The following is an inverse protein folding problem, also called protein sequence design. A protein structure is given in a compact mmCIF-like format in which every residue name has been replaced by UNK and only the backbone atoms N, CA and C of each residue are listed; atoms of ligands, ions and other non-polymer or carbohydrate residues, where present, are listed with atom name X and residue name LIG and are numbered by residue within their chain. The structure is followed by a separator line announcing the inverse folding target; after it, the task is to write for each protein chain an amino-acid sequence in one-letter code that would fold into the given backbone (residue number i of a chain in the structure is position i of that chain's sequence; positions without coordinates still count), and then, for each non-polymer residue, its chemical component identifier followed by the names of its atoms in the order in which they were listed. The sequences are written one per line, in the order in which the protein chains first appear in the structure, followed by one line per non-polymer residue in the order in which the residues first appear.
data_IF_265314579163
#
_entry.id   IF_265314579163
#
_cell.length_a   1.000
_cell.length_b   1.000
_cell.length_c   1.000
_cell.angle_alpha   90.00
_cell.angle_beta   90.00
_cell.angle_gamma   90.00
#
_symmetry.space_group_name_H-M   'P 1'
#
loop_
_entity.id
_entity.type
_entity.pdbx_description
1 polymer ?
#
# COMPACT_ATOMS: atom_id res chain seq x y z
N UNK A 1 -15.54 -21.72 -1.43
CA UNK A 1 -16.46 -21.29 -2.47
C UNK A 1 -15.82 -20.11 -3.26
N UNK A 2 -15.46 -20.24 -4.49
CA UNK A 2 -14.26 -19.43 -5.18
C UNK A 2 -14.96 -18.12 -5.68
N UNK A 3 -13.93 -16.95 -5.07
CA UNK A 3 -14.43 -15.69 -5.31
C UNK A 3 -13.44 -15.04 -6.68
N UNK A 4 -13.14 -15.82 -7.41
CA UNK A 4 -12.97 -15.79 -8.61
C UNK A 4 -13.99 -15.04 -9.71
N UNK A 5 -13.52 -13.66 -9.55
CA UNK A 5 -15.09 -12.99 -10.26
C UNK A 5 -14.63 -13.91 -12.10
N UNK A 6 -15.59 -14.33 -12.55
CA UNK A 6 -15.45 -15.03 -13.80
C UNK A 6 -15.54 -14.18 -14.82
N UNK A 7 -14.43 -13.83 -15.52
CA UNK A 7 -14.45 -12.85 -16.72
C UNK A 7 -15.21 -12.81 -17.75
N UNK A 8 -16.27 -14.21 -17.76
CA UNK A 8 -17.57 -14.52 -18.67
C UNK A 8 -18.50 -14.07 -18.33
N UNK A 9 -18.75 -13.01 -17.01
CA UNK A 9 -20.08 -12.50 -16.72
C UNK A 9 -19.83 -10.86 -16.56
N UNK A 10 -18.84 -10.08 -17.41
CA UNK A 10 -18.40 -8.79 -17.26
C UNK A 10 -19.66 -8.48 -18.69
N UNK A 11 -20.53 -8.15 -18.75
CA UNK A 11 -21.22 -7.60 -19.97
C UNK A 11 -21.07 -6.32 -20.06
N UNK A 12 -21.14 -5.62 -21.10
CA UNK A 12 -20.33 -4.61 -21.87
C UNK A 12 -20.94 -3.62 -20.77
N UNK A 13 -20.09 -3.00 -20.03
CA UNK A 13 -20.06 -1.49 -18.99
C UNK A 13 -20.36 -0.45 -20.13
N UNK A 14 -19.40 -0.64 -21.42
CA UNK A 14 -18.72 0.54 -22.23
C UNK A 14 -17.56 1.26 -21.43
N UNK A 15 -17.00 2.07 -22.05
CA UNK A 15 -15.67 2.91 -21.66
C UNK A 15 -16.70 4.04 -20.45
N UNK A 16 -16.45 3.85 -19.32
CA UNK A 16 -16.52 4.69 -18.14
C UNK A 16 -15.06 5.62 -17.73
N UNK A 17 -15.17 6.86 -16.95
CA UNK A 17 -14.09 7.88 -16.67
C UNK A 17 -14.13 7.63 -15.09
N UNK A 18 -13.25 6.95 -14.28
CA UNK A 18 -13.38 6.89 -13.13
C UNK A 18 -12.22 7.79 -12.05
N UNK A 19 -12.86 8.80 -11.14
CA UNK A 19 -11.89 9.18 -10.52
C UNK A 19 -11.46 8.48 -8.78
N UNK A 20 -9.99 8.26 -9.07
CA UNK A 20 -9.46 7.47 -8.16
C UNK A 20 -8.86 8.37 -6.87
N UNK A 21 -9.24 8.51 -5.59
CA UNK A 21 -8.98 8.72 -4.63
C UNK A 21 -7.98 8.70 -3.56
N UNK A 22 -7.02 8.89 -3.57
CA UNK A 22 -5.76 8.05 -2.37
C UNK A 22 -5.56 9.26 -1.48
N UNK A 23 -5.99 9.36 -0.43
CA UNK A 23 -5.79 9.98 0.91
C UNK A 23 -4.28 9.45 1.62
N UNK A 24 -3.27 10.42 1.42
CA UNK A 24 -2.22 9.75 2.45
C UNK A 24 -2.12 10.90 3.71
N UNK A 25 -1.09 10.59 4.26
CA UNK A 25 -0.65 10.90 5.52
C UNK A 25 -0.30 12.34 5.11
N UNK A 26 0.47 12.50 3.82
CA UNK A 26 0.83 13.99 3.67
C UNK A 26 0.64 14.64 2.47
N UNK A 27 -0.15 14.08 1.58
CA UNK A 27 -0.93 14.59 0.22
C UNK A 27 -1.84 13.90 -0.09
N UNK A 28 -2.89 14.74 -0.93
CA UNK A 28 -3.72 13.97 -1.35
C UNK A 28 -3.71 14.03 -2.70
N UNK A 29 -2.93 12.45 -3.65
CA UNK A 29 -2.79 11.94 -4.68
C UNK A 29 -4.55 11.55 -5.47
N UNK A 30 -4.54 12.03 -6.74
CA UNK A 30 -5.77 11.56 -7.43
C UNK A 30 -5.41 10.98 -8.56
N UNK A 31 -6.32 10.25 -9.60
CA UNK A 31 -5.81 9.61 -10.83
C UNK A 31 -7.34 9.92 -11.81
N UNK A 32 -7.48 10.13 -12.80
CA UNK A 32 -9.08 9.89 -13.42
C UNK A 32 -8.20 9.36 -14.56
N UNK A 33 -8.97 8.12 -14.45
CA UNK A 33 -8.66 6.93 -15.72
C UNK A 33 -9.86 6.58 -16.47
N UNK A 34 -9.66 6.35 -17.50
CA UNK A 34 -10.54 5.69 -18.68
C UNK A 34 -10.70 4.06 -18.37
N UNK A 35 -11.81 3.68 -18.09
CA UNK A 35 -11.58 2.00 -17.42
C UNK A 35 -12.55 1.59 -18.78
N UNK A 36 -12.63 0.10 -19.46
CA UNK A 36 -12.92 -0.46 -20.27
C UNK A 36 -12.87 -1.80 -19.48
N UNK A 37 -13.41 -3.06 -20.83
CA UNK A 37 -13.00 -4.45 -20.09
C UNK A 37 -12.16 -4.75 -20.57
N UNK A 38 -10.91 -5.09 -19.96
CA UNK A 38 -10.09 -5.93 -19.93
C UNK A 38 -10.03 -6.98 -21.27
N UNK A 39 -9.14 -6.95 -22.31
CA UNK A 39 -9.05 -7.72 -23.53
C UNK A 39 -7.66 -8.47 -23.42
N UNK A 40 -7.37 -9.59 -23.88
CA UNK A 40 -6.10 -10.31 -24.03
C UNK A 40 -4.79 -9.77 -23.88
N UNK A 41 -4.71 -8.46 -24.93
CA UNK A 41 -3.90 -7.55 -25.05
C UNK A 41 -3.75 -6.14 -25.00
N UNK A 42 -4.83 -5.63 -23.47
CA UNK A 42 -4.54 -4.49 -23.09
C UNK A 42 -5.22 -4.73 -21.88
N UNK A 43 -5.00 -3.87 -20.34
CA UNK A 43 -5.19 -4.05 -19.13
C UNK A 43 -6.51 -3.45 -18.66
N UNK A 44 -7.38 -2.47 -20.06
CA UNK A 44 -8.45 -2.03 -19.93
C UNK A 44 -8.04 -0.57 -19.14
N UNK A 45 -7.06 -0.25 -19.07
CA UNK A 45 -7.00 1.36 -18.05
C UNK A 45 -6.06 1.90 -18.56
N UNK A 46 -6.39 3.59 -19.01
CA UNK A 46 -5.90 4.48 -19.39
C UNK A 46 -5.95 5.73 -18.58
N UNK A 47 -4.32 6.39 -18.08
CA UNK A 47 -4.96 7.32 -17.57
C UNK A 47 -4.77 8.69 -17.74
N UNK A 48 -5.92 9.59 -17.77
CA UNK A 48 -6.23 10.67 -18.04
C UNK A 48 -5.62 12.15 -17.30
N UNK A 49 -5.33 11.84 -16.29
CA UNK A 49 -4.70 12.75 -15.89
C UNK A 49 -4.33 12.07 -14.05
N UNK A 50 -3.04 12.03 -13.64
CA UNK A 50 -2.75 12.04 -12.00
C UNK A 50 -1.59 12.96 -11.97
N UNK A 51 -2.30 13.19 -10.50
CA UNK A 51 -1.43 14.40 -9.60
C UNK A 51 -1.64 14.25 -8.42
N UNK A 52 -1.23 15.34 -7.44
CA UNK A 52 -1.05 15.82 -6.04
C UNK A 52 -1.71 16.79 -5.53
N UNK A 53 -2.16 16.96 -4.62
CA UNK A 53 -2.47 18.52 -4.02
C UNK A 53 -2.76 18.08 -2.20
N UNK A 54 -1.42 19.86 -2.37
CA UNK A 54 -1.52 19.64 -1.14
C UNK A 54 -2.76 20.87 -0.51
N UNK A 55 -3.61 20.69 -0.15
CA UNK A 55 -4.79 21.27 0.85
C UNK A 55 -4.99 21.35 2.17
N UNK A 56 -5.32 22.20 2.61
CA UNK A 56 -5.49 22.92 4.13
C UNK A 56 -6.89 21.59 4.51
N UNK A 57 -7.90 21.41 3.63
CA UNK A 57 -9.19 20.80 3.80
C UNK A 57 -9.42 19.60 2.80
N UNK A 58 -10.76 18.78 3.03
CA UNK A 58 -11.06 17.95 2.34
C UNK A 58 -11.76 18.28 0.98
N UNK A 59 -12.67 19.50 1.38
CA UNK A 59 -13.60 20.20 0.70
C UNK A 59 -12.53 20.91 -0.20
N UNK A 60 -11.74 21.72 0.22
CA UNK A 60 -10.86 22.47 -0.90
C UNK A 60 -10.09 21.40 -1.86
N UNK A 61 -9.60 20.31 -1.87
CA UNK A 61 -8.82 19.01 -2.13
C UNK A 61 -10.14 18.80 -3.20
N UNK A 62 -11.13 18.56 -2.78
CA UNK A 62 -11.67 17.77 -3.98
C UNK A 62 -12.35 19.03 -4.93
N UNK A 63 -12.52 20.34 -4.13
CA UNK A 63 -13.01 21.34 -5.00
C UNK A 63 -12.24 21.76 -6.49
N UNK A 64 -10.76 21.75 -6.02
CA UNK A 64 -9.16 21.63 -6.95
C UNK A 64 -9.25 20.87 -7.94
N UNK A 65 -9.32 19.75 -7.24
CA UNK A 65 -9.46 18.50 -8.16
C UNK A 65 -10.59 18.24 -9.51
N UNK A 66 -11.76 18.70 -9.00
CA UNK A 66 -12.49 19.26 -9.74
C UNK A 66 -12.68 20.34 -10.67
N UNK A 67 -11.79 21.55 -10.35
CA UNK A 67 -11.14 22.60 -10.82
C UNK A 67 -10.50 21.81 -12.39
N UNK A 68 -9.59 21.05 -11.64
CA UNK A 68 -8.45 20.83 -12.73
C UNK A 68 -8.71 20.04 -13.81
N UNK A 69 -10.15 18.82 -13.47
CA UNK A 69 -10.48 18.45 -14.38
C UNK A 69 -11.50 19.07 -15.58
N UNK A 70 -12.09 20.34 -14.91
CA UNK A 70 -12.63 21.16 -15.69
C UNK A 70 -11.36 21.77 -16.92
N UNK A 71 -10.45 22.23 -16.14
CA UNK A 71 -9.27 23.03 -16.79
C UNK A 71 -8.51 22.29 -18.13
N UNK A 72 -8.82 21.03 -17.51
CA UNK A 72 -8.30 20.39 -18.71
C UNK A 72 -8.77 19.79 -20.09
N UNK A 73 -10.63 19.79 -19.89
CA UNK A 73 -11.70 19.51 -20.51
C UNK A 73 -11.49 18.16 -20.89
N UNK A 74 -11.16 17.27 -19.53
CA UNK A 74 -11.30 15.76 -19.58
C UNK A 74 -12.77 15.40 -19.27
N UNK A 75 -13.00 14.64 -19.52
CA UNK A 75 -14.30 13.94 -19.56
C UNK A 75 -14.77 13.77 -17.95
N UNK A 76 -15.71 14.42 -17.70
CA UNK A 76 -16.24 14.24 -16.19
C UNK A 76 -16.25 13.10 -15.74
N UNK A 77 -15.97 12.34 -14.62
CA UNK A 77 -16.21 11.12 -13.75
C UNK A 77 -17.31 10.54 -14.00
N UNK A 78 -17.68 9.05 -13.81
CA UNK A 78 -18.75 8.76 -13.81
C UNK A 78 -18.80 7.77 -12.64
N UNK A 79 -17.88 7.22 -11.55
CA UNK A 79 -17.72 7.03 -10.54
C UNK A 79 -16.25 7.19 -9.41
N UNK A 80 -16.67 7.68 -8.41
CA UNK A 80 -15.39 7.92 -8.02
C UNK A 80 -14.89 6.92 -7.14
N UNK A 81 -13.76 6.16 -7.09
CA UNK A 81 -12.92 5.31 -6.18
C UNK A 81 -12.30 5.85 -4.48
N UNK A 82 -12.48 5.41 -3.78
CA UNK A 82 -11.75 5.86 -2.82
C UNK A 82 -10.56 4.68 -1.76
N UNK A 83 -9.62 4.86 -1.40
CA UNK A 83 -8.94 4.55 -0.90
C UNK A 83 -8.61 4.42 0.63
N UNK A 84 -9.24 3.13 0.83
CA UNK A 84 -9.61 3.33 2.64
C UNK A 84 -8.43 2.39 3.14
N UNK A 85 -7.89 3.05 4.41
CA UNK A 85 -6.75 2.29 4.71
C UNK A 85 -7.49 0.82 5.81
N UNK A 86 -8.34 0.68 6.47
CA UNK A 86 -8.77 -0.65 7.15
C UNK A 86 -10.31 -0.14 6.85
N UNK A 87 -10.82 -1.21 7.24
CA UNK A 87 -12.34 -1.93 6.98
C UNK A 87 -13.13 -2.14 7.98
N UNK A 88 -11.80 -2.40 9.06
CA UNK A 88 -12.15 -3.16 10.28
C UNK A 88 -12.62 -4.65 9.95
N UNK A 89 -13.24 -5.26 11.18
CA UNK A 89 -13.98 -6.91 10.74
C UNK A 89 -15.10 -7.31 9.75
N UNK A 90 -15.62 -6.12 9.91
CA UNK A 90 -16.86 -5.96 8.94
C UNK A 90 -16.72 -5.87 7.89
N UNK A 91 -15.68 -5.01 7.05
CA UNK A 91 -15.33 -4.43 5.39
C UNK A 91 -14.15 -5.51 4.95
N UNK A 92 -14.31 -6.19 4.68
CA UNK A 92 -13.04 -8.04 4.22
C UNK A 92 -13.08 -7.84 2.87
N UNK A 93 -14.14 -6.96 1.75
CA UNK A 93 -14.23 -6.61 0.22
C UNK A 93 -14.51 -5.45 -0.23
N UNK A 94 -14.34 -4.87 -1.01
CA UNK A 94 -14.24 -3.66 -2.01
C UNK A 94 -15.96 -3.52 -1.98
N UNK A 95 -16.56 -2.66 -1.91
CA UNK A 95 -18.04 -2.45 -1.81
C UNK A 95 -18.40 -0.77 -2.42
N UNK A 96 -19.59 -0.66 -3.02
CA UNK A 96 -20.28 0.36 -2.79
C UNK A 96 -20.57 1.34 -2.11
N UNK A 97 -20.61 2.19 -1.66
CA UNK A 97 -20.67 3.10 -0.78
C UNK A 97 -22.07 3.29 -0.69
N UNK A 98 -22.95 2.86 0.40
CA UNK A 98 -23.66 3.43 1.49
C UNK A 98 -23.90 3.78 3.08
N UNK A 99 -25.32 4.41 3.04
CA UNK A 99 -25.12 4.76 4.61
C UNK A 99 -24.84 3.93 5.61
N UNK A 100 -25.09 2.07 4.89
CA UNK A 100 -24.49 1.37 5.86
C UNK A 100 -23.10 1.06 6.28
N UNK A 101 -22.41 0.57 4.76
CA UNK A 101 -20.70 0.97 4.82
C UNK A 101 -20.21 2.04 5.50
N UNK A 102 -20.85 3.54 5.55
CA UNK A 102 -20.49 4.53 6.04
C UNK A 102 -20.73 4.79 7.82
N UNK A 103 -21.05 3.53 8.12
CA UNK A 103 -21.41 3.32 9.97
C UNK A 103 -20.37 2.22 10.05
N UNK A 104 -20.25 1.18 8.99
CA UNK A 104 -19.41 -0.03 9.89
C UNK A 104 -17.73 0.99 9.52
N UNK A 105 -17.67 2.07 8.35
CA UNK A 105 -16.29 2.75 8.48
C UNK A 105 -15.66 3.24 9.97
N UNK A 106 -17.37 3.90 10.11
CA UNK A 106 -17.23 5.45 11.40
C UNK A 106 -17.25 3.82 12.59
N UNK A 107 -17.53 2.97 12.50
CA UNK A 107 -17.62 1.95 13.74
C UNK A 107 -15.87 1.24 13.58
N UNK A 108 -15.39 1.34 12.81
CA UNK A 108 -14.23 0.95 12.40
C UNK A 108 -12.86 1.52 12.59
N UNK A 109 -12.98 2.86 13.36
CA UNK A 109 -12.26 4.12 13.62
C UNK A 109 -10.92 3.52 14.46
N UNK A 110 -11.72 2.94 15.67
CA UNK A 110 -10.52 2.46 16.43
C UNK A 110 -9.24 1.62 15.57
N UNK A 111 -9.80 0.62 15.09
CA UNK A 111 -8.65 0.07 14.56
C UNK A 111 -7.63 1.33 13.72
N UNK A 112 -8.28 2.10 12.96
CA UNK A 112 -6.87 2.91 12.20
C UNK A 112 -7.35 4.73 12.89
N UNK A 113 -7.50 5.27 13.78
CA UNK A 113 -8.01 6.29 14.44
C UNK A 113 -7.22 7.50 13.76
N UNK A 114 -5.41 7.75 13.11
CA UNK A 114 -5.25 8.36 12.47
C UNK A 114 -5.71 8.72 11.22
N UNK A 115 -6.61 7.77 10.29
CA UNK A 115 -6.59 7.59 9.19
C UNK A 115 -8.30 7.68 8.55
N UNK A 116 -9.05 6.62 9.72
CA UNK A 116 -10.61 6.96 9.28
C UNK A 116 -11.12 8.14 9.43
N UNK A 117 -11.04 9.18 10.00
CA UNK A 117 -11.81 10.59 10.63
C UNK A 117 -11.44 11.33 9.24
N UNK A 118 -9.91 10.95 8.44
CA UNK A 118 -9.64 12.34 7.52
C UNK A 118 -10.30 11.68 6.44
N UNK A 119 -10.19 10.33 6.11
CA UNK A 119 -11.30 9.26 4.91
C UNK A 119 -12.34 9.39 4.58
N UNK A 120 -13.02 9.59 6.18
CA UNK A 120 -14.61 10.09 6.19
C UNK A 120 -14.82 10.83 5.56
N UNK A 121 -14.00 12.73 5.85
CA UNK A 121 -14.38 13.67 5.48
C UNK A 121 -13.76 13.78 4.41
N UNK A 122 -12.73 13.07 3.79
CA UNK A 122 -12.49 13.36 1.91
C UNK A 122 -13.95 12.51 1.16
N UNK A 123 -14.45 11.73 1.97
CA UNK A 123 -15.67 10.74 1.32
C UNK A 123 -16.40 11.67 1.62
N UNK A 124 -17.23 12.47 2.47
CA UNK A 124 -18.27 13.50 2.52
C UNK A 124 -17.94 14.37 1.26
N UNK A 125 -16.93 15.03 1.61
CA UNK A 125 -16.61 16.25 0.45
C UNK A 125 -16.47 15.93 -1.07
N UNK A 126 -16.03 14.34 -0.86
CA UNK A 126 -16.75 13.94 -2.24
C UNK A 126 -17.81 13.56 -3.11
N UNK A 127 -18.87 13.02 -1.83
CA UNK A 127 -19.98 13.17 -2.10
C UNK A 127 -20.47 14.28 -2.21
N UNK A 128 -20.62 15.33 -1.80
CA UNK A 128 -20.94 16.51 -2.07
C UNK A 128 -21.05 17.39 -3.80
N UNK A 129 -19.85 17.33 -3.75
CA UNK A 129 -19.10 18.17 -5.16
C UNK A 129 -19.77 17.10 -6.10
N UNK A 130 -19.73 15.70 -5.84
CA UNK A 130 -19.87 15.13 -6.98
C UNK A 130 -21.45 13.96 -6.95
N UNK A 131 -22.43 15.21 -6.62
CA UNK A 131 -23.62 14.22 -6.27
C UNK A 131 -24.45 13.38 -6.94
N UNK A 132 -24.75 12.27 -6.97
CA UNK A 132 -25.15 11.11 -7.82
C UNK A 132 -24.51 10.21 -8.57
N UNK A 133 -23.61 10.32 -8.55
CA UNK A 133 -22.45 9.71 -8.56
C UNK A 133 -22.08 8.36 -8.13
N UNK A 134 -22.07 6.74 -8.22
CA UNK A 134 -21.52 5.51 -7.59
C UNK A 134 -20.25 6.03 -7.01
N UNK A 135 -19.91 6.03 -5.53
CA UNK A 135 -18.92 5.61 -4.62
C UNK A 135 -18.88 4.37 -4.47
N UNK A 136 -17.11 3.69 -4.67
CA UNK A 136 -16.66 2.62 -3.92
C UNK A 136 -15.70 3.04 -3.21
N UNK A 137 -15.45 2.17 -2.28
CA UNK A 137 -14.75 1.39 -0.69
C UNK A 137 -13.58 1.16 -1.46
N UNK A 138 -12.42 1.27 -1.74
CA UNK A 138 -11.44 -0.02 -1.67
C UNK A 138 -10.52 0.09 -0.71
N UNK A 139 -10.38 -1.22 -0.11
CA UNK A 139 -9.61 -0.86 1.50
C UNK A 139 -8.10 -1.79 1.24
N UNK A 140 -7.08 -1.00 1.61
CA UNK A 140 -5.62 -1.70 1.72
C UNK A 140 -5.63 -3.00 2.57
N UNK A 141 -6.64 -3.33 3.30
CA UNK A 141 -6.52 -4.67 3.88
C UNK A 141 -7.34 -6.09 2.95
N UNK A 142 -8.22 -6.00 1.93
CA UNK A 142 -8.62 -6.65 1.22
C UNK A 142 -7.92 -7.90 0.68
N UNK A 143 -6.65 -7.56 -0.17
CA UNK A 143 -5.80 -8.21 -0.61
C UNK A 143 -5.31 -8.94 0.10
N UNK A 144 -5.28 -9.40 1.49
CA UNK A 144 -4.78 -10.04 3.16
C UNK A 144 -6.17 -10.41 3.62
N UNK A 145 -7.11 -10.42 3.17
CA UNK A 145 -8.35 -10.94 3.83
C UNK A 145 -7.73 -12.43 3.98
N UNK A 146 -7.59 -13.08 3.46
CA UNK A 146 -7.90 -14.45 3.22
C UNK A 146 -6.69 -15.47 3.26
N UNK A 147 -5.16 -14.57 4.58
CA UNK A 147 -4.70 -15.16 4.79
C UNK A 147 -4.93 -16.49 5.82
N UNK A 148 -4.02 -17.40 6.03
CA UNK A 148 -4.06 -18.35 6.59
C UNK A 148 -4.17 -18.09 7.81
N UNK A 149 -4.90 -18.76 8.92
CA UNK A 149 -4.61 -18.47 10.21
C UNK A 149 -3.68 -18.40 11.11
N UNK A 150 -2.53 -18.84 10.89
CA UNK A 150 -1.26 -19.12 11.27
C UNK A 150 -0.13 -17.50 10.72
N UNK A 151 -1.04 -16.77 10.00
CA UNK A 151 -0.45 -15.94 9.86
C UNK A 151 -1.34 -14.45 10.49
N UNK A 152 -2.67 -14.72 10.82
CA UNK A 152 -3.74 -14.03 10.43
C UNK A 152 -3.65 -13.74 12.04
N UNK A 153 -3.83 -15.01 13.07
CA UNK A 153 -4.33 -15.01 14.35
C UNK A 153 -2.95 -14.19 14.92
N UNK A 154 -3.57 -13.97 16.05
CA UNK A 154 -2.10 -12.54 17.09
C UNK A 154 -2.03 -13.44 18.29
N UNK A 155 -0.85 -13.68 18.52
CA UNK A 155 -0.55 -14.53 20.26
C UNK A 155 -1.54 -14.27 21.30
N UNK A 156 -2.36 -13.76 21.78
CA UNK A 156 -3.07 -13.14 22.48
C UNK A 156 -4.44 -13.78 22.85
N UNK A 157 -4.79 -13.65 24.19
CA UNK A 157 -6.25 -14.52 24.68
C UNK A 157 -7.05 -14.47 23.55
N UNK A 158 -7.73 -15.55 22.96
CA UNK A 158 -8.54 -15.65 22.26
C UNK A 158 -10.34 -14.88 22.44
N UNK A 159 -10.02 -14.52 23.73
CA UNK A 159 -11.49 -13.59 23.36
C UNK A 159 -11.34 -12.26 22.62
N UNK A 160 -10.15 -11.58 23.00
CA UNK A 160 -9.84 -10.29 22.19
C UNK A 160 -9.82 -10.73 20.38
N UNK A 161 -9.72 -12.26 19.69
CA UNK A 161 -10.10 -12.06 18.65
C UNK A 161 -10.93 -12.20 18.28
N UNK A 162 -12.11 -12.33 19.23
CA UNK A 162 -13.75 -12.31 18.69
C UNK A 162 -13.83 -10.71 18.42
N UNK A 163 -13.30 -9.63 18.77
CA UNK A 163 -13.90 -8.84 18.88
C UNK A 163 -12.55 -8.19 17.64
N UNK A 164 -12.20 -8.66 16.58
CA UNK A 164 -11.68 -8.41 15.11
C UNK A 164 -10.00 -8.09 15.98
N UNK A 165 -9.43 -8.26 16.98
CA UNK A 165 -8.14 -8.11 17.42
C UNK A 165 -7.14 -9.21 16.62
N UNK A 166 -6.58 -8.90 15.18
CA UNK A 166 -5.93 -9.80 14.22
C UNK A 166 -5.27 -9.30 13.70
N UNK A 167 -4.16 -9.52 12.79
CA UNK A 167 -3.26 -9.34 11.95
C UNK A 167 -4.81 -9.05 10.34
N UNK A 168 -4.74 -8.05 9.84
CA UNK A 168 -4.92 -7.37 8.57
C UNK A 168 -3.75 -6.90 7.65
N UNK A 169 -2.89 -6.47 7.83
CA UNK A 169 -2.01 -6.40 6.54
C UNK A 169 -2.59 -5.01 5.63
N UNK A 170 -1.54 -4.42 5.02
CA UNK A 170 -1.76 -2.59 4.75
C UNK A 170 -1.03 -3.25 3.17
N UNK A 171 -1.09 -1.79 2.50
CA UNK A 171 -0.44 -1.71 1.03
C UNK A 171 -1.45 -2.88 0.06
N UNK A 172 -2.64 -3.13 0.36
CA UNK A 172 -2.92 -4.38 -0.25
C UNK A 172 -2.82 -4.06 -1.41
N UNK A 173 -3.72 -2.95 -1.84
CA UNK A 173 -3.97 -2.04 -3.23
C UNK A 173 -2.09 -2.00 -4.24
N UNK A 174 -1.27 -1.78 -3.87
CA UNK A 174 -0.15 -1.95 -3.98
C UNK A 174 0.53 -3.55 -4.38
N UNK A 175 0.03 -4.21 -3.68
CA UNK A 175 0.34 -5.43 -3.81
C UNK A 175 -0.52 -6.20 -4.92
N UNK A 176 -1.66 -5.83 -5.12
CA UNK A 176 -2.35 -6.19 -5.89
C UNK A 176 -1.98 -5.92 -7.45
N UNK A 177 -1.49 -4.79 -7.50
CA UNK A 177 -1.32 -3.72 -8.50
C UNK A 177 -0.14 -4.79 -9.36
N UNK A 178 0.86 -5.35 -8.29
CA UNK A 178 2.18 -5.96 -8.81
C UNK A 178 1.72 -7.16 -9.57
N UNK A 179 1.14 -7.50 -8.49
CA UNK A 179 0.29 -9.61 -9.19
C UNK A 179 -0.13 -9.09 -10.48
N UNK A 180 -1.09 -8.09 -10.60
CA UNK A 180 -1.80 -7.75 -11.84
C UNK A 180 -0.82 -7.85 -13.11
N UNK A 181 0.30 -6.75 -12.63
CA UNK A 181 0.91 -6.22 -13.50
C UNK A 181 2.05 -7.39 -14.38
N UNK A 182 2.42 -8.26 -13.61
CA UNK A 182 3.22 -9.74 -13.49
C UNK A 182 2.17 -10.59 -14.29
N UNK A 183 1.06 -10.31 -14.26
CA UNK A 183 -0.06 -11.33 -15.16
C UNK A 183 0.49 -12.68 -15.28
N UNK A 184 0.84 -13.07 -16.48
CA UNK A 184 1.25 -14.64 -17.01
C UNK A 184 2.77 -14.98 -16.60
N UNK A 185 3.22 -14.03 -15.86
CA UNK A 185 4.93 -14.06 -15.86
C UNK A 185 4.76 -13.99 -13.95
N UNK A 186 3.26 -14.40 -13.10
CA UNK A 186 3.58 -14.36 -11.74
C UNK A 186 4.27 -15.50 -11.57
N UNK A 187 5.15 -15.68 -10.83
CA UNK A 187 5.81 -17.22 -9.88
C UNK A 187 4.86 -17.57 -9.27
N UNK A 188 5.37 -18.73 -8.33
CA UNK A 188 4.93 -19.19 -7.66
C UNK A 188 4.84 -18.69 -6.36
N UNK A 189 6.10 -18.52 -5.62
CA UNK A 189 6.73 -17.84 -4.89
C UNK A 189 7.02 -16.57 -4.76
N UNK A 190 6.12 -15.58 -4.48
CA UNK A 190 6.50 -13.67 -4.61
C UNK A 190 7.01 -13.45 -3.58
N UNK A 191 7.21 -12.36 -3.34
CA UNK A 191 8.17 -11.47 -1.87
C UNK A 191 7.93 -10.34 -2.68
N UNK A 192 6.69 -9.60 -1.96
CA UNK A 192 6.82 -7.81 -2.24
C UNK A 192 7.38 -6.94 -1.26
N UNK A 193 8.36 -6.38 -1.42
CA UNK A 193 8.89 -5.07 -0.45
C UNK A 193 8.36 -3.81 -0.85
N UNK A 194 7.25 -3.51 -0.51
CA UNK A 194 6.72 -2.29 -0.40
C UNK A 194 7.46 -1.01 0.42
N UNK A 195 8.09 0.19 -0.21
CA UNK A 195 8.69 0.95 0.73
C UNK A 195 8.92 2.13 0.75
N UNK A 196 8.11 2.45 1.13
CA UNK A 196 7.55 4.41 0.99
C UNK A 196 8.16 4.76 2.58
N UNK A 197 7.12 6.03 2.54
CA UNK A 197 7.14 6.85 4.29
C UNK A 197 6.73 5.59 4.82
N UNK A 198 5.34 4.61 4.54
CA UNK A 198 5.05 3.62 5.31
C UNK A 198 6.18 2.26 4.50
N UNK A 199 6.12 0.82 5.14
CA UNK A 199 6.71 0.11 4.72
C UNK A 199 6.51 -1.84 4.82
N UNK A 200 6.06 -2.09 4.02
CA UNK A 200 5.57 -3.56 4.30
C UNK A 200 6.00 -4.56 3.46
N UNK A 201 6.39 -6.12 4.08
CA UNK A 201 6.83 -7.11 3.38
C UNK A 201 5.68 -8.43 3.10
N UNK A 202 5.46 -8.40 1.73
CA UNK A 202 4.49 -9.32 2.10
C UNK A 202 4.82 -10.58 1.25
N UNK A 203 4.29 -11.55 1.48
CA UNK A 203 4.56 -13.42 1.02
C UNK A 203 3.33 -13.56 0.50
N UNK A 204 3.77 -13.64 -1.12
CA UNK A 204 2.60 -14.09 -1.93
C UNK A 204 3.37 -15.58 -2.40
N UNK A 205 2.09 -16.36 -2.29
CA UNK A 205 1.87 -17.72 -3.21
C UNK A 205 0.50 -18.18 -4.15
N UNK A 206 1.25 -18.12 -5.52
CA UNK A 206 0.27 -18.40 -6.48
C UNK A 206 -0.62 -16.88 -6.54
N UNK A 207 -0.28 -15.42 -6.19
CA UNK A 207 -0.96 -14.31 -6.79
C UNK A 207 -2.10 -14.25 -5.10
N UNK A 208 -2.01 -15.29 -3.93
CA UNK A 208 -2.47 -14.59 -2.78
C UNK A 208 -1.51 -14.53 -1.89
N UNK A 209 -1.52 -13.55 -1.30
CA UNK A 209 -1.30 -13.34 0.34
C UNK A 209 -1.29 -13.90 1.32
N UNK A 210 -0.45 -14.91 2.00
CA UNK A 210 0.18 -15.85 2.76
C UNK A 210 0.71 -15.04 4.03
N UNK A 211 1.44 -13.94 4.13
CA UNK A 211 1.70 -13.30 5.44
C UNK A 211 2.42 -11.71 4.95
N UNK A 212 2.08 -10.97 5.70
CA UNK A 212 2.20 -9.72 5.77
C UNK A 212 3.10 -9.03 7.13
N UNK A 213 4.07 -8.03 6.77
CA UNK A 213 4.52 -7.50 8.02
C UNK A 213 3.91 -6.88 8.86
N UNK A 214 2.84 -5.86 8.45
CA UNK A 214 1.94 -5.04 9.28
C UNK A 214 0.96 -5.58 9.96
N UNK A 215 0.66 -5.44 11.30
CA UNK A 215 -0.31 -6.13 12.13
C UNK A 215 -1.41 -5.90 12.14
N UNK A 216 -2.15 -5.51 13.37
CA UNK A 216 -3.88 -5.24 13.74
C UNK A 216 -3.66 -3.53 12.77
N UNK A 217 -2.76 -2.64 13.11
CA UNK A 217 -2.23 -1.43 12.69
C UNK A 217 -1.29 -1.51 11.76
N UNK A 218 -1.27 -0.23 10.53
CA UNK A 218 0.26 -0.27 9.36
C UNK A 218 1.18 0.28 10.38
N UNK A 219 1.49 0.07 12.25
CA UNK A 219 2.50 0.63 12.73
C UNK A 219 3.84 -0.76 12.47
N UNK A 220 3.59 -1.93 12.82
CA UNK A 220 4.32 -2.96 12.74
C UNK A 220 5.14 -3.51 11.99
N UNK A 221 5.96 -4.37 11.83
CA UNK A 221 6.38 -4.68 10.80
C UNK A 221 7.92 -4.08 11.05
N UNK A 222 8.68 -3.64 9.70
CA UNK A 222 9.67 -3.15 9.49
C UNK A 222 9.67 -1.89 9.96
N UNK A 223 11.13 -1.05 10.19
CA UNK A 223 11.19 0.45 10.54
C UNK A 223 10.82 0.73 9.53
N UNK A 224 10.14 2.06 9.50
CA UNK A 224 9.34 3.14 8.41
C UNK A 224 9.82 4.83 9.11
N UNK A 225 9.51 5.80 8.33
CA UNK A 225 10.01 7.02 8.05
C UNK A 225 9.52 7.49 9.59
N UNK A 226 8.56 7.34 10.39
CA UNK A 226 8.15 7.65 11.81
C UNK A 226 7.70 6.71 12.48
N UNK A 227 7.45 5.94 12.07
CA UNK A 227 7.11 4.29 12.93
C UNK A 227 7.65 3.86 13.37
N UNK A 228 7.79 3.08 14.37
CA UNK A 228 8.66 2.11 14.92
C UNK A 228 9.14 0.56 14.15
N UNK A 229 8.50 0.04 13.46
CA UNK A 229 7.75 -1.22 13.23
C UNK A 229 7.61 -1.50 14.68
N UNK A 230 8.05 -3.23 14.44
CA UNK A 230 7.87 -3.89 15.64
C UNK A 230 8.58 -3.88 16.60
N UNK A 231 8.41 -3.86 17.98
CA UNK A 231 8.89 -3.24 19.38
C UNK A 231 8.85 -4.80 20.45
N UNK A 232 9.90 -4.88 20.86
CA UNK A 232 9.07 -5.47 22.68
C UNK A 232 7.77 -4.60 23.35
N UNK A 233 6.59 -5.63 23.35
CA UNK A 233 5.94 -5.04 23.90
C UNK A 233 6.28 -4.34 25.32
N UNK A 234 7.28 -5.26 26.61
CA UNK A 234 7.63 -4.86 27.69
C UNK A 234 8.38 -2.88 27.71
N UNK A 235 8.86 -2.70 26.35
CA UNK A 235 8.86 -1.40 26.08
C UNK A 235 7.67 -0.22 26.47
N UNK A 236 7.01 -0.36 25.56
CA UNK A 236 5.65 0.24 26.20
C UNK A 236 5.12 -0.10 27.21
N UNK A 237 5.14 -1.24 27.92
CA UNK A 237 4.55 -1.26 29.23
C UNK A 237 6.00 -0.22 29.73
N UNK A 238 6.54 0.01 30.04
CA UNK A 238 7.67 0.46 30.72
C UNK A 238 7.91 1.79 30.04
N UNK A 239 7.33 2.07 29.53
CA UNK A 239 7.07 3.60 28.97
C UNK A 239 6.11 4.38 29.66
N UNK A 240 4.76 3.64 30.32
CA UNK A 240 3.51 4.17 30.57
C UNK A 240 4.07 4.00 32.22
N UNK A 241 4.40 3.15 32.63
CA UNK A 241 4.65 2.94 33.94
C UNK A 241 6.02 3.77 34.99
N UNK A 242 6.91 3.74 33.73
CA UNK A 242 8.18 4.74 34.18
C UNK A 242 7.87 6.49 33.94
N UNK A 243 7.90 5.91 32.72
CA UNK A 243 7.70 8.21 32.34
C UNK A 243 6.28 8.05 32.01
N UNK A 244 4.99 7.65 32.64
CA UNK A 244 3.84 8.05 32.61
C UNK A 244 3.28 8.58 31.21
N UNK A 245 3.52 7.60 30.34
CA UNK A 245 3.00 7.78 28.98
C UNK A 245 1.50 7.23 28.91
N UNK A 246 0.59 7.82 28.66
CA UNK A 246 -0.61 7.47 28.30
C UNK A 246 -1.17 7.03 26.70
N UNK A 247 -2.33 6.49 26.74
CA UNK A 247 -2.55 5.68 25.43
C UNK A 247 -2.08 6.86 23.83
N UNK A 248 -2.70 7.68 24.31
CA UNK A 248 -2.23 8.82 23.26
C UNK A 248 -0.92 9.07 23.30
N UNK A 249 -0.21 9.44 23.92
CA UNK A 249 1.34 9.68 24.10
C UNK A 249 2.14 8.37 23.40
N UNK A 250 2.02 7.16 23.79
CA UNK A 250 2.13 6.08 23.12
C UNK A 250 1.86 6.12 21.71
N UNK A 251 0.85 5.94 21.58
CA UNK A 251 0.55 6.25 19.64
C UNK A 251 1.06 7.28 18.99
N UNK A 252 1.54 8.46 19.96
CA UNK A 252 2.10 9.80 19.12
C UNK A 252 3.67 9.29 18.81
N UNK A 253 4.21 8.53 19.81
CA UNK A 253 5.50 7.77 20.08
C UNK A 253 5.48 6.97 18.80
N UNK A 254 4.88 6.00 18.71
CA UNK A 254 5.39 5.10 17.61
C UNK A 254 5.04 5.15 16.34
N UNK A 255 4.12 5.87 15.99
CA UNK A 255 3.39 6.62 14.96
C UNK A 255 4.52 7.86 14.47
N UNK A 256 4.83 8.80 15.40
CA UNK A 256 4.84 9.77 14.42
C UNK A 256 6.49 10.28 14.73
N UNK A 257 6.69 9.57 15.79
CA UNK A 257 8.40 10.22 16.62
C UNK A 257 9.28 8.94 16.72
N UNK A 258 8.96 7.84 15.86
CA UNK A 258 9.91 7.06 16.28
C UNK A 258 10.22 6.46 14.44
N UNK A 259 10.80 5.53 14.26
CA UNK A 259 11.42 5.09 13.16
C UNK A 259 12.33 5.94 12.75
N UNK A 260 13.30 6.20 10.89
CA UNK A 260 13.56 7.01 10.72
C UNK A 260 14.34 8.08 11.20
N UNK A 261 13.07 8.86 11.87
CA UNK A 261 13.30 10.44 12.69
C UNK A 261 13.38 9.85 13.87
N UNK A 262 13.11 9.12 14.62
CA UNK A 262 13.51 8.87 16.41
C UNK A 262 14.93 8.65 16.43
N UNK A 263 15.28 7.66 15.19
CA UNK A 263 16.72 7.23 15.42
C UNK A 263 17.73 8.56 14.42
N UNK A 264 17.46 8.82 14.03
CA UNK A 264 18.37 9.76 13.42
C UNK A 264 18.79 11.05 13.84
N UNK A 265 17.14 11.51 14.69
CA UNK A 265 16.89 13.01 15.12
C UNK A 265 16.92 13.92 13.97
N UNK A 266 16.90 13.62 12.74
CA UNK A 266 17.01 14.75 11.70
C UNK A 266 15.96 14.64 10.62
N UNK A 267 15.46 13.40 10.32
CA UNK A 267 14.45 13.09 8.69
C UNK A 267 13.82 12.11 9.34
N UNK A 268 12.86 11.60 8.69
CA UNK A 268 11.85 10.45 7.72
C UNK A 268 11.95 10.42 6.48
N UNK A 269 12.35 11.59 5.64
CA UNK A 269 12.96 11.14 4.57
C UNK A 269 14.52 10.82 3.90
N UNK A 270 14.29 9.56 3.48
CA UNK A 270 15.62 8.65 2.98
C UNK A 270 16.22 9.43 2.41
N UNK A 271 16.13 10.33 1.43
CA UNK A 271 17.25 11.33 0.49
C UNK A 271 17.80 12.44 1.59
N UNK A 272 16.94 12.80 2.71
CA UNK A 272 17.81 13.71 3.46
C UNK A 272 18.68 13.06 4.50
N UNK A 273 18.17 11.69 4.88
CA UNK A 273 18.87 10.95 5.43
C UNK A 273 20.24 10.65 4.91
N UNK A 274 20.52 10.43 3.16
CA UNK A 274 21.64 9.76 2.73
C UNK A 274 22.90 11.05 2.82
N UNK A 275 21.84 12.47 2.46
CA UNK A 275 22.75 14.04 2.98
C UNK A 275 23.62 13.86 4.15
N UNK A 276 22.67 13.27 5.39
CA UNK A 276 23.03 13.89 6.37
C UNK A 276 23.99 12.70 6.91
N UNK A 277 23.84 11.63 6.54
CA UNK A 277 24.76 10.53 7.22
C UNK A 277 26.15 10.38 6.80
N UNK A 278 26.82 11.32 5.98
CA UNK A 278 27.98 12.08 5.61
C UNK A 278 28.55 12.58 6.58
N UNK A 279 28.12 13.23 7.83
CA UNK A 279 28.32 14.31 8.70
C UNK A 279 28.05 13.50 10.23
N UNK A 280 26.25 12.85 10.31
CA UNK A 280 26.09 12.30 11.21
C UNK A 280 25.56 11.12 11.50
N UNK A 281 26.13 10.40 12.39
CA UNK A 281 26.33 8.87 12.28
C UNK A 281 25.36 8.23 12.75
N UNK A 282 24.34 8.80 13.53
CA UNK A 282 22.82 8.70 13.58
C UNK A 282 22.06 8.45 12.23
N UNK A 283 21.95 9.14 11.49
CA UNK A 283 21.38 9.33 10.01
C UNK A 283 22.22 7.79 9.36
N UNK A 284 23.27 7.98 9.52
CA UNK A 284 23.93 6.57 9.07
C UNK A 284 23.39 5.34 9.24
N UNK A 285 23.34 5.24 11.18
CA UNK A 285 22.73 4.47 11.87
C UNK A 285 21.08 4.13 11.49
N UNK A 286 20.08 4.79 11.05
CA UNK A 286 18.84 4.56 10.77
C UNK A 286 18.59 4.34 9.39
N UNK A 287 19.67 4.69 8.73
CA UNK A 287 19.93 4.22 7.06
C UNK A 287 19.83 2.47 7.02
N UNK A 288 21.03 2.04 8.02
CA UNK A 288 21.49 0.81 8.24
C UNK A 288 20.96 -0.63 8.61
N UNK A 289 19.71 0.80 9.83
CA UNK A 289 18.33 -0.53 10.45
C UNK A 289 17.27 -0.62 9.88
N UNK A 290 17.18 0.48 9.16
CA UNK A 290 16.04 0.30 7.98
C UNK A 290 16.48 -0.79 7.32
N UNK A 291 17.23 -1.00 6.40
CA UNK A 291 17.71 -2.01 5.31
C UNK A 291 18.19 -3.53 6.29
N UNK A 292 18.90 -3.41 7.35
CA UNK A 292 18.55 -4.64 8.02
C UNK A 292 16.83 -5.19 8.75
N UNK A 293 16.39 -4.17 8.85
CA UNK A 293 15.14 -4.73 9.08
C UNK A 293 14.10 -5.45 8.28
N UNK A 294 14.26 -4.89 6.99
CA UNK A 294 13.69 -5.18 5.63
C UNK A 294 14.27 -6.16 5.63
N UNK A 295 15.79 -6.23 5.07
CA UNK A 295 15.95 -7.69 5.08
C UNK A 295 16.08 -9.26 6.18
N UNK A 296 15.77 -8.96 7.10
CA UNK A 296 15.57 -9.47 8.09
C UNK A 296 14.02 -10.27 7.82
N UNK A 297 13.11 -9.24 7.59
CA UNK A 297 11.53 -9.53 6.95
C UNK A 297 11.69 -10.35 5.78
N UNK A 298 12.23 -9.42 5.07
CA UNK A 298 12.06 -10.64 3.87
C UNK A 298 12.79 -12.12 4.02
N UNK A 299 13.53 -12.26 4.87
CA UNK A 299 14.02 -13.67 4.70
C UNK A 299 12.97 -14.51 5.97
N UNK A 300 12.39 -13.90 6.33
CA UNK A 300 10.74 -14.51 7.40
C UNK A 300 10.37 -14.73 6.18
N UNK A 301 9.92 -14.11 5.59
CA UNK A 301 8.78 -14.35 4.23
C UNK A 301 9.13 -15.14 3.42
N UNK A 302 10.45 -15.77 3.00
CA UNK A 302 10.94 -16.72 2.16
C UNK A 302 10.94 -18.11 2.98
N UNK A 303 10.90 -18.07 4.16
CA UNK A 303 10.78 -19.41 5.33
C UNK A 303 9.21 -19.66 5.05
N UNK A 304 8.28 -18.31 4.94
CA UNK A 304 7.16 -18.81 5.41
C UNK A 304 6.72 -19.53 3.67
N UNK A 305 7.06 -19.19 2.56
CA UNK A 305 6.78 -19.83 1.18
C UNK A 305 7.88 -21.22 0.64
N UNK A 306 8.70 -21.33 2.05
CA UNK A 306 9.84 -22.30 1.60
C UNK A 306 10.77 -21.98 0.27
N UNK A 307 11.04 -21.24 -0.02
CA UNK A 307 11.68 -20.67 -0.64
C UNK A 307 11.24 -19.56 -1.37
N UNK A 308 12.31 -18.39 -1.93
CA UNK A 308 11.41 -17.64 -3.13
C UNK A 308 11.84 -17.61 -4.69
N UNK A 309 11.14 -17.19 -5.56
CA UNK A 309 11.52 -17.07 -6.86
C UNK A 309 11.53 -15.58 -7.12
N UNK A 310 11.28 -14.72 -6.95
CA UNK A 310 10.74 -13.17 -7.63
C UNK A 310 10.68 -12.53 -6.24
N UNK A 311 11.52 -11.01 -6.00
CA UNK A 311 11.60 -10.27 -4.89
C UNK A 311 11.42 -9.04 -5.81
N UNK A 312 10.14 -8.39 -5.51
CA UNK A 312 9.76 -7.04 -6.32
C UNK A 312 9.93 -5.68 -4.99
N UNK A 313 10.85 -5.00 -5.74
CA UNK A 313 10.85 -3.66 -4.87
C UNK A 313 9.61 -2.66 -5.38
N UNK A 314 9.10 -2.03 -4.44
CA UNK A 314 7.69 -0.99 -4.61
C UNK A 314 7.92 0.12 -3.94
N UNK A 315 6.79 1.25 -3.95
CA UNK A 315 6.97 2.14 -3.36
C UNK A 315 8.11 3.37 -3.76
N UNK A 316 7.72 4.39 -2.88
CA UNK A 316 8.99 5.63 -3.24
C UNK A 316 9.99 5.05 -2.93
N UNK A 317 10.57 4.57 -1.47
CA UNK A 317 11.85 4.07 -1.92
C UNK A 317 12.37 3.04 -2.22
N UNK A 318 11.64 1.78 -2.47
CA UNK A 318 11.76 0.73 -3.30
C UNK A 318 12.07 1.10 -5.15
N UNK A 319 11.03 1.99 -5.37
CA UNK A 319 11.38 2.65 -6.56
C UNK A 319 12.62 2.71 -7.20
N UNK A 320 12.90 4.32 -5.98
CA UNK A 320 13.67 5.39 -6.80
C UNK A 320 15.40 5.24 -5.42
N UNK A 321 15.42 4.64 -4.73
CA UNK A 321 16.81 4.27 -4.12
C UNK A 321 17.64 2.91 -4.22
N UNK A 322 18.20 3.02 -5.33
CA UNK A 322 19.34 2.16 -5.47
C UNK A 322 20.28 1.36 -4.55
N UNK A 323 20.68 2.35 -3.25
CA UNK A 323 21.59 2.18 -2.10
C UNK A 323 20.61 1.29 -1.48
N UNK A 324 19.31 1.41 -0.66
CA UNK A 324 18.62 0.65 0.36
C UNK A 324 18.44 -0.36 -0.70
N UNK A 325 17.93 -0.88 -1.98
CA UNK A 325 18.25 -1.75 -2.88
C UNK A 325 19.49 -2.72 -2.60
N UNK A 326 20.54 -2.21 -3.20
CA UNK A 326 21.58 -2.64 -2.90
C UNK A 326 22.11 -3.05 -1.49
N UNK A 327 21.85 -2.60 -0.53
CA UNK A 327 22.14 -3.03 1.05
C UNK A 327 21.13 -3.94 1.40
N UNK A 328 19.72 -3.86 1.53
CA UNK A 328 18.98 -4.93 1.68
C UNK A 328 19.16 -6.30 0.84
N UNK A 329 19.85 -6.26 -0.55
CA UNK A 329 19.94 -7.86 -1.55
C UNK A 329 21.13 -7.97 -0.96
N UNK A 330 22.42 -7.32 -0.52
CA UNK A 330 23.41 -7.69 0.39
C UNK A 330 23.24 -8.50 1.58
N UNK A 331 22.27 -7.97 2.09
CA UNK A 331 21.76 -8.71 3.66
C UNK A 331 21.15 -10.54 2.99
N UNK A 332 20.74 -10.58 1.96
CA UNK A 332 20.11 -12.02 1.32
C UNK A 332 21.37 -12.94 0.30
N UNK A 333 22.25 -12.46 -0.20
CA UNK A 333 23.19 -12.95 -0.21
C UNK A 333 23.69 -14.25 -0.23
N UNK A 334 23.74 -14.74 1.26
CA UNK A 334 23.18 -16.20 1.59
C UNK A 334 22.58 -16.95 1.09
N UNK A 335 21.56 -16.52 -0.04
CA UNK A 335 20.48 -16.98 -0.44
C UNK A 335 20.61 -17.18 -1.96
N UNK A 336 21.70 -16.50 -2.21
CA UNK A 336 22.48 -16.63 -3.71
C UNK A 336 21.85 -14.94 -4.38
N UNK A 337 20.90 -14.03 -3.86
CA UNK A 337 20.42 -12.95 -4.42
C UNK A 337 21.75 -12.47 -4.85
N UNK A 338 22.11 -11.45 -6.10
CA UNK A 338 22.85 -11.11 -6.65
C UNK A 338 22.24 -9.82 -7.47
N UNK A 339 22.70 -8.46 -7.01
CA UNK A 339 22.24 -7.46 -7.92
C UNK A 339 23.29 -7.21 -8.95
N UNK A 340 22.80 -7.05 -10.61
CA UNK A 340 23.78 -6.13 -11.20
C UNK A 340 23.60 -4.41 -10.78
N UNK A 341 25.05 -3.76 -10.62
CA UNK A 341 24.65 -2.56 -10.05
C UNK A 341 24.23 -1.44 -11.22
N UNK A 342 24.74 -1.92 -11.90
CA UNK A 342 24.68 -1.07 -13.49
C UNK A 342 22.89 -0.68 -13.36
N UNK A 343 22.67 -1.72 -13.78
CA UNK A 343 21.21 -1.62 -13.75
C UNK A 343 20.29 -1.25 -12.68
N UNK A 344 20.32 -1.93 -11.20
CA UNK A 344 19.84 -0.86 -10.12
C UNK A 344 19.87 0.38 -9.85
N UNK A 345 21.01 1.37 -10.82
CA UNK A 345 21.52 2.39 -10.15
C UNK A 345 19.95 2.98 -11.62
N UNK A 346 19.90 2.58 -12.90
CA UNK A 346 19.33 2.89 -14.02
C UNK A 346 18.38 2.95 -13.90
N UNK A 347 17.56 2.83 -12.46
CA UNK A 347 16.27 2.04 -12.23
C UNK A 347 15.51 3.52 -12.17
N UNK A 348 16.13 4.62 -11.81
CA UNK A 348 15.20 5.89 -11.86
C UNK A 348 14.96 6.70 -13.10
N UNK A 349 15.71 6.22 -13.73
CA UNK A 349 16.28 6.78 -15.41
C UNK A 349 14.58 5.93 -16.12
N UNK A 350 14.14 4.90 -15.87
CA UNK A 350 14.02 3.97 -16.66
C UNK A 350 12.51 3.13 -16.10
N UNK A 351 11.97 4.00 -14.52
CA UNK A 351 10.90 2.87 -13.94
C UNK A 351 9.60 3.72 -14.99
N UNK A 352 9.89 5.47 -14.86
CA UNK A 352 8.82 6.33 -15.68
C UNK A 352 8.53 5.74 -17.08
N UNK A 353 9.54 5.23 -17.82
CA UNK A 353 8.94 4.26 -19.12
C UNK A 353 8.87 3.53 -19.25
N UNK A 354 9.20 2.43 -18.25
CA UNK A 354 8.93 1.05 -18.08
C UNK A 354 8.78 0.64 -16.19
N UNK A 355 7.53 0.50 -16.29
CA UNK A 355 6.61 0.07 -14.93
C UNK A 355 7.49 -1.02 -14.24
N UNK A 356 8.28 -2.03 -14.75
CA UNK A 356 8.81 -2.85 -15.08
C UNK A 356 10.50 -3.17 -14.59
N UNK A 357 11.40 -3.38 -13.56
CA UNK A 357 13.07 -3.19 -14.70
C UNK A 357 13.68 -4.71 -13.42
N UNK A 358 13.98 -5.63 -14.30
CA UNK A 358 14.68 -6.84 -13.87
C UNK A 358 16.21 -6.05 -13.60
N UNK A 359 17.22 -5.94 -12.07
CA UNK A 359 17.68 -5.48 -11.54
C UNK A 359 18.74 -6.49 -11.11
N UNK A 360 18.57 -7.71 -11.28
CA UNK A 360 19.63 -9.30 -10.98
C UNK A 360 20.52 -9.68 -12.17
N UNK A 361 21.49 -10.18 -11.45
CA UNK A 361 23.08 -11.13 -12.55
C UNK A 361 22.17 -11.76 -12.81
N UNK A 362 22.81 -12.67 -14.19
CA UNK A 362 22.19 -13.72 -14.55
C UNK A 362 22.54 -14.84 -13.63
N UNK A 363 23.31 -15.13 -12.57
CA UNK A 363 23.85 -15.86 -11.47
C UNK A 363 23.06 -15.53 -10.24
N UNK A 364 21.91 -14.91 -10.15
CA UNK A 364 21.45 -14.92 -8.86
C UNK A 364 20.11 -16.02 -8.99
N UNK A 365 19.85 -16.68 -8.01
CA UNK A 365 19.15 -18.08 -7.09
C UNK A 365 17.94 -17.41 -7.54
N UNK A 366 17.59 -16.04 -7.60
CA UNK A 366 16.32 -15.47 -7.52
C UNK A 366 16.41 -14.10 -7.85
N UNK A 367 15.39 -13.89 -8.62
CA UNK A 367 14.73 -12.95 -9.66
C UNK A 367 14.16 -11.83 -8.73
N UNK A 368 15.26 -10.03 -8.87
CA UNK A 368 15.12 -9.36 -8.31
C UNK A 368 14.34 -8.22 -9.15
N UNK A 369 13.68 -7.91 -9.17
CA UNK A 369 12.80 -6.58 -10.10
C UNK A 369 12.22 -5.37 -9.21
N UNK A 370 12.67 -4.33 -9.64
CA UNK A 370 11.71 -2.87 -9.62
C UNK A 370 10.60 -2.83 -10.22
N UNK A 371 8.88 -2.97 -9.52
CA UNK A 371 7.92 -2.72 -10.30
C UNK A 371 7.01 -1.61 -9.72
N UNK A 372 6.89 -0.48 -10.38
CA UNK A 372 5.97 0.57 -9.88
C UNK A 372 4.83 0.37 -9.34
N UNK A 373 4.43 0.75 -8.05
CA UNK A 373 3.06 0.78 -7.48
C UNK A 373 2.30 1.20 -8.70
N UNK A 374 1.04 1.19 -8.47
CA UNK A 374 -0.12 1.37 -9.58
C UNK A 374 -1.48 1.42 -8.53
N UNK A 375 -1.29 1.82 -6.85
CA UNK A 375 -2.54 2.11 -6.62
C UNK A 375 -3.58 2.39 -7.12
N UNK A 376 -3.64 3.77 -7.62
CA UNK A 376 -4.55 5.12 -8.26
C UNK A 376 -5.14 3.59 -9.51
N UNK A 377 -4.44 3.13 -10.04
CA UNK A 377 -5.06 2.47 -11.25
C UNK A 377 -6.28 1.42 -10.72
N UNK A 378 -5.26 0.45 -9.50
CA UNK A 378 -6.08 -0.39 -9.21
C UNK A 378 -6.97 -0.25 -8.38
N UNK A 379 -7.36 1.01 -7.50
CA UNK A 379 -8.96 1.51 -7.48
C UNK A 379 -9.63 1.78 -8.29
N UNK A 380 -9.37 2.35 -10.11
CA UNK A 380 -10.13 2.53 -10.54
C UNK A 380 -10.45 1.24 -11.28
N UNK A 381 -9.72 0.29 -11.56
CA UNK A 381 -9.91 -1.34 -11.77
C UNK A 381 -11.66 -1.56 -10.81
N UNK A 382 -11.66 -1.42 -9.31
CA UNK A 382 -12.39 -1.73 -8.48
C UNK A 382 -13.69 -1.45 -8.60
N UNK A 383 -13.67 -0.18 -8.70
CA UNK A 383 -14.70 0.50 -8.87
C UNK A 383 -15.20 0.59 -9.87
N UNK A 384 -14.42 0.43 -11.10
CA UNK A 384 -15.19 -0.30 -12.93
C UNK A 384 -16.12 -1.78 -12.21
N UNK A 385 -15.06 -2.91 -11.47
CA UNK A 385 -15.72 -4.17 -11.58
C UNK A 385 -17.27 -3.91 -10.94
N UNK A 386 -17.04 -2.83 -9.99
CA UNK A 386 -18.56 -2.95 -9.12
C UNK A 386 -19.62 -1.99 -9.56
N UNK A 387 -19.26 -1.27 -10.43
CA UNK A 387 -20.24 -0.67 -11.48
C UNK A 387 -21.39 -1.71 -11.55
N UNK A 388 -22.62 -0.99 -11.51
CA UNK A 388 -23.76 -1.84 -12.52
C UNK A 388 -23.72 -1.94 -13.97
N UNK A 389 -23.59 -2.87 -14.38
CA UNK A 389 -23.82 -2.97 -15.74
C UNK A 389 -24.96 -2.02 -15.93
N UNK A 390 -24.62 -1.48 -17.50
CA UNK A 390 -25.38 -0.84 -17.90
C UNK A 390 -26.46 -1.59 -19.14
N UNK A 391 -27.57 -2.23 -18.74
CA UNK A 391 -28.95 -2.81 -19.60
C UNK A 391 -28.85 -1.76 -20.55
N UNK A 392 -28.54 -2.50 -21.83
CA UNK A 392 -28.56 -1.65 -23.08
C UNK A 392 -30.42 -1.23 -23.43
N UNK A 393 -30.81 -0.31 -22.61
CA UNK A 393 -32.36 -0.50 -22.86
C UNK A 393 -33.37 0.40 -21.88
N UNK A 394 -32.78 1.33 -21.74
CA UNK A 394 -33.97 2.47 -21.29
C UNK A 394 -33.98 3.84 -21.84
#
# INVERSE_FOLDING_TARGET
MDGVIDVNDMGDKGDIVILALNSGSSSFKFGLYRVRAPTAHASGIEPLLSDSIAMPTPQEAIAGIASRIAKFALAAPQAIGHRIVHGGPALRQHCVMDDAVLRQLEAAAPFAPLHTPAALAVMRAAQECFAGLPHVACFDTVFHADMPDVARVLPIPSQLQLEGIQRYGFHGLSCESIVQQLGDGLPTRLIIAHLGNGASITAIHRGQSIDTSMGLTPTGGVIMGTRSGDLDPGVLVYLMRENKLDGAMLEQLVNHQSGLLGISGVSSDMRRLHQAALSNANAGLAIQMFCASVAKQIAAMITVLDGVDLIVFTGGIGENDALVRTEVCRGLSWIGVSLDEHRNQAVGETIHNHLDVAINTTKSRCAVRVVASQEDGQIARHTWALMPQRHPGT
#
